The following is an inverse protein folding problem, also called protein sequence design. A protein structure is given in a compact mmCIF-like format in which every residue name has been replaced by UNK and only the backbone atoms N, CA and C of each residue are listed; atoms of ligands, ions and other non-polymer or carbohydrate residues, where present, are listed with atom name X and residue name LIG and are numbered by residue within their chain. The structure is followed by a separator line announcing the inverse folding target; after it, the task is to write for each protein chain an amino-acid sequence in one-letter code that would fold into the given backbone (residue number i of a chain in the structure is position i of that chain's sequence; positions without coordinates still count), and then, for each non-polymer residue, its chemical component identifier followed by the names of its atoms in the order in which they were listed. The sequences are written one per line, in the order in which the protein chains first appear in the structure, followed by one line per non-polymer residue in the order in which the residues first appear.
data_IF_720469891749
#
_entry.id   IF_720469891749
#
_cell.length_a   1.000
_cell.length_b   1.000
_cell.length_c   1.000
_cell.angle_alpha   90.00
_cell.angle_beta   90.00
_cell.angle_gamma   90.00
#
_symmetry.space_group_name_H-M   'P 1'
#
loop_
_entity.id
_entity.type
_entity.pdbx_description
1 polymer ?
#
# COMPACT_ATOMS: atom_id res chain seq x y z
N UNK A 1 -32.32 24.35 10.65
CA UNK A 1 -31.58 23.11 11.09
C UNK A 1 -30.15 23.93 11.62
N UNK A 2 -30.10 23.49 12.66
CA UNK A 2 -28.76 23.52 12.89
C UNK A 2 -27.32 23.71 12.41
N UNK A 3 -26.37 24.20 11.98
CA UNK A 3 -25.68 24.01 11.18
C UNK A 3 -24.03 22.68 11.84
N UNK A 4 -24.21 21.50 11.05
CA UNK A 4 -23.00 20.72 11.41
C UNK A 4 -21.82 21.19 11.05
N UNK A 5 -20.83 21.11 12.12
CA UNK A 5 -19.38 22.03 11.70
C UNK A 5 -18.87 20.39 12.32
N UNK A 6 -18.18 20.21 11.46
CA UNK A 6 -17.28 19.42 11.66
C UNK A 6 -15.61 19.66 12.45
N UNK A 7 -15.40 19.01 13.44
CA UNK A 7 -14.00 19.38 13.91
C UNK A 7 -12.38 18.54 13.72
N UNK A 8 -12.73 17.06 13.44
CA UNK A 8 -11.87 15.85 13.58
C UNK A 8 -12.61 14.90 13.56
N UNK A 9 -11.23 13.55 14.04
CA UNK A 9 -11.41 12.01 13.75
C UNK A 9 -11.18 11.72 15.26
N UNK A 10 -11.82 10.55 15.79
CA UNK A 10 -11.56 9.60 16.71
C UNK A 10 -11.48 8.33 16.84
N UNK A 11 -10.13 7.56 17.09
CA UNK A 11 -9.21 6.59 17.04
C UNK A 11 -8.31 6.52 17.48
N UNK A 12 -7.72 4.92 17.42
CA UNK A 12 -6.47 4.85 18.18
C UNK A 12 -5.48 5.28 17.20
N UNK A 13 -4.70 5.97 16.74
CA UNK A 13 -3.61 5.85 16.17
C UNK A 13 -2.21 5.43 16.23
N UNK A 14 -2.21 5.33 17.45
CA UNK A 14 -1.08 3.99 17.91
C UNK A 14 -1.07 2.87 17.18
N UNK A 15 -2.64 1.99 17.68
CA UNK A 15 -2.63 1.13 17.28
C UNK A 15 -2.44 0.66 15.93
N UNK A 16 -2.69 1.53 14.82
CA UNK A 16 -3.19 2.19 13.27
C UNK A 16 -1.70 2.65 12.55
N UNK A 17 -0.78 2.83 12.89
CA UNK A 17 0.45 3.01 12.35
C UNK A 17 0.62 2.47 10.75
N UNK A 18 0.58 1.46 11.23
CA UNK A 18 0.70 0.20 9.87
C UNK A 18 -0.49 -0.15 9.01
N UNK A 19 -1.73 0.73 9.31
CA UNK A 19 -2.73 0.35 8.40
C UNK A 19 -3.46 1.44 7.81
N UNK A 20 -3.94 1.01 7.21
CA UNK A 20 -5.59 1.78 6.35
C UNK A 20 -6.85 1.39 6.85
N UNK A 21 -7.28 2.24 7.60
CA UNK A 21 -8.43 2.19 8.79
C UNK A 21 -9.69 3.75 8.17
N UNK A 22 -10.79 3.24 8.56
CA UNK A 22 -11.67 3.79 8.95
C UNK A 22 -12.08 4.52 10.03
N UNK A 23 -11.28 5.85 10.16
CA UNK A 23 -11.62 6.59 12.01
C UNK A 23 -13.05 7.12 11.72
N UNK A 24 -13.52 7.10 12.71
CA UNK A 24 -14.64 7.44 13.65
C UNK A 24 -14.93 9.12 13.31
N UNK A 25 -15.69 9.90 11.92
CA UNK A 25 -16.02 11.62 11.94
C UNK A 25 -16.21 12.24 13.01
N UNK A 26 -15.63 13.12 13.72
CA UNK A 26 -16.18 13.95 15.04
C UNK A 26 -16.97 15.15 14.70
N UNK A 27 -18.05 15.35 14.91
CA UNK A 27 -18.76 16.86 14.87
C UNK A 27 -19.26 17.59 15.39
N UNK A 28 -19.76 18.90 15.79
CA UNK A 28 -20.47 19.58 16.66
C UNK A 28 -21.62 20.30 15.93
N UNK A 29 -22.50 19.99 16.76
CA UNK A 29 -23.90 20.46 15.97
C UNK A 29 -24.74 21.20 17.46
N UNK A 30 -25.06 21.91 17.32
CA UNK A 30 -26.03 23.20 18.26
C UNK A 30 -24.77 22.88 19.79
N UNK A 31 -23.61 22.91 19.76
CA UNK A 31 -22.32 23.36 21.02
C UNK A 31 -22.57 21.88 21.27
N UNK A 32 -23.03 20.67 21.29
CA UNK A 32 -22.89 19.39 21.34
C UNK A 32 -21.83 18.80 20.19
N UNK A 33 -21.18 17.47 20.83
CA UNK A 33 -19.90 16.48 20.21
C UNK A 33 -20.37 15.66 20.13
N UNK A 34 -20.53 14.87 19.15
CA UNK A 34 -20.89 13.68 18.33
C UNK A 34 -20.05 13.20 17.43
N UNK A 35 -19.90 11.76 17.75
CA UNK A 35 -18.81 10.94 16.63
C UNK A 35 -20.02 9.94 15.86
N UNK A 36 -19.62 9.88 14.54
CA UNK A 36 -20.12 9.55 13.19
C UNK A 36 -18.89 7.89 13.06
N UNK A 37 -19.71 6.58 13.63
CA UNK A 37 -19.08 5.86 13.74
C UNK A 37 -18.99 5.18 11.97
N UNK A 38 -17.76 4.75 11.75
CA UNK A 38 -17.04 4.27 10.70
C UNK A 38 -18.22 2.79 9.95
N UNK A 39 -18.58 2.67 11.03
CA UNK A 39 -19.37 1.35 10.88
C UNK A 39 -20.18 1.37 10.33
N UNK A 40 -20.88 2.67 10.26
CA UNK A 40 -22.24 3.28 10.14
C UNK A 40 -23.35 2.94 11.44
N UNK A 41 -24.03 3.74 11.30
CA UNK A 41 -25.55 3.53 12.44
C UNK A 41 -25.53 5.03 12.92
N UNK A 42 -25.95 4.99 14.30
CA UNK A 42 -26.69 6.26 14.87
C UNK A 42 -25.06 7.46 14.80
N UNK A 43 -25.73 8.55 15.19
CA UNK A 43 -24.51 9.16 15.79
C UNK A 43 -24.46 9.15 17.53
N UNK A 44 -23.19 9.56 17.92
CA UNK A 44 -23.22 8.66 19.28
C UNK A 44 -22.28 10.19 20.14
N UNK A 45 -23.54 10.71 21.03
CA UNK A 45 -22.25 11.75 21.52
C UNK A 45 -21.33 11.59 22.73
N UNK A 46 -20.32 12.37 22.70
CA UNK A 46 -18.90 12.71 22.92
C UNK A 46 -19.11 13.50 24.56
N UNK A 47 -18.28 12.28 24.99
CA UNK A 47 -18.39 13.10 26.94
C UNK A 47 -17.08 13.86 26.42
N UNK A 48 -17.02 14.99 27.57
CA UNK A 48 -15.64 15.95 27.73
C UNK A 48 -14.62 14.85 27.94
N UNK A 49 -14.46 13.87 28.70
CA UNK A 49 -13.33 12.97 28.28
C UNK A 49 -12.58 13.10 27.33
N UNK A 50 -13.50 12.15 26.45
CA UNK A 50 -13.46 11.67 24.92
C UNK A 50 -12.65 12.29 24.28
N UNK A 51 -13.24 13.90 24.16
CA UNK A 51 -12.95 14.64 23.45
C UNK A 51 -11.05 15.21 23.30
N UNK A 52 -10.41 14.54 24.64
CA UNK A 52 -9.16 14.53 24.96
C UNK A 52 -8.44 13.61 23.49
N UNK A 53 -9.34 12.25 23.39
CA UNK A 53 -8.64 11.66 21.97
C UNK A 53 -9.22 12.23 20.70
N UNK A 54 -10.11 13.45 20.59
CA UNK A 54 -9.96 13.74 18.84
C UNK A 54 -9.05 14.16 18.23
N UNK A 55 -8.74 13.82 17.58
CA UNK A 55 -7.76 14.33 16.42
C UNK A 55 -8.46 15.36 15.62
N UNK A 56 -7.84 17.18 16.04
CA UNK A 56 -8.78 17.98 15.28
C UNK A 56 -8.14 17.88 13.89
N UNK A 57 -9.40 18.24 12.90
CA UNK A 57 -8.94 17.98 11.75
C UNK A 57 -8.83 19.46 11.12
N UNK A 58 -7.76 20.26 10.21
CA UNK A 58 -7.56 20.97 9.72
C UNK A 58 -8.73 22.20 9.20
N UNK A 59 -8.89 23.03 9.29
CA UNK A 59 -10.09 24.04 8.53
C UNK A 59 -9.99 23.50 6.82
N UNK A 60 -9.13 23.08 6.38
CA UNK A 60 -8.94 22.42 5.20
C UNK A 60 -9.82 21.24 4.93
N UNK A 61 -9.27 20.38 5.92
CA UNK A 61 -9.77 18.94 5.41
C UNK A 61 -11.20 18.96 5.63
N UNK A 62 -11.74 20.15 6.50
CA UNK A 62 -13.01 19.80 7.15
C UNK A 62 -14.10 20.64 6.13
N UNK A 63 -13.94 21.46 4.68
CA UNK A 63 -14.45 22.24 3.89
C UNK A 63 -14.69 20.86 3.09
N UNK A 64 -14.27 19.92 3.18
CA UNK A 64 -14.05 18.71 1.92
C UNK A 64 -15.08 17.87 2.50
N UNK A 65 -15.57 17.71 3.96
CA UNK A 65 -15.87 16.82 4.14
C UNK A 65 -17.54 16.94 3.85
N UNK A 66 -18.34 15.93 3.42
CA UNK A 66 -20.06 16.37 3.47
C UNK A 66 -20.68 15.04 4.29
N UNK A 67 -21.73 15.44 4.71
CA UNK A 67 -22.56 14.36 5.29
C UNK A 67 -22.79 12.60 5.05
N UNK A 68 -22.20 12.15 6.04
CA UNK A 68 -22.06 10.88 5.38
C UNK A 68 -20.78 9.82 4.99
N UNK A 69 -19.89 11.53 4.93
CA UNK A 69 -18.07 10.59 5.06
C UNK A 69 -17.89 10.09 6.22
N UNK A 70 -16.70 9.35 6.19
CA UNK A 70 -15.63 8.64 6.59
C UNK A 70 -14.50 9.28 6.90
N UNK A 71 -13.60 8.91 7.78
CA UNK A 71 -12.28 9.34 7.16
C UNK A 71 -11.15 8.48 7.15
N UNK A 72 -10.80 8.18 6.26
CA UNK A 72 -9.92 7.40 5.47
C UNK A 72 -8.24 7.82 6.06
N UNK A 73 -7.72 6.83 6.92
CA UNK A 73 -6.63 6.98 7.72
C UNK A 73 -5.80 6.36 7.46
N UNK A 74 -4.63 6.43 6.70
CA UNK A 74 -3.13 5.75 6.40
C UNK A 74 -2.23 5.81 7.49
N UNK A 75 -1.82 5.04 8.52
CA UNK A 75 -0.97 5.12 9.24
C UNK A 75 0.49 5.31 9.10
N UNK A 76 1.49 6.25 10.06
CA UNK A 76 3.00 6.78 8.95
C UNK A 76 3.62 5.76 8.54
N UNK A 77 3.64 4.28 9.27
CA UNK A 77 4.13 3.34 8.70
C UNK A 77 4.26 3.27 6.95
N UNK A 78 2.65 3.32 7.21
CA UNK A 78 2.00 2.59 5.98
C UNK A 78 2.32 3.62 4.80
N UNK A 79 2.35 4.90 4.79
CA UNK A 79 2.90 6.03 3.94
C UNK A 79 4.08 5.90 4.31
N UNK A 80 5.55 5.97 4.87
CA UNK A 80 6.39 5.67 4.95
C UNK A 80 6.65 4.93 3.87
N UNK A 81 6.25 3.38 4.24
CA UNK A 81 6.44 2.24 3.74
C UNK A 81 5.84 2.28 1.89
N UNK A 82 4.48 3.42 1.56
CA UNK A 82 4.22 3.63 -0.01
C UNK A 82 5.12 4.18 -0.57
N UNK A 83 5.90 5.71 0.01
CA UNK A 83 6.10 6.01 -0.88
C UNK A 83 8.06 5.81 -1.70
N UNK A 84 8.65 4.89 -1.12
CA UNK A 84 9.57 3.56 -1.67
C UNK A 84 8.88 2.42 -2.61
N UNK A 85 7.91 1.64 -2.48
CA UNK A 85 7.26 1.10 -2.61
C UNK A 85 6.96 0.95 -4.14
N UNK A 86 7.17 0.67 -5.36
CA UNK A 86 6.53 0.77 -6.69
C UNK A 86 5.38 0.06 -6.78
N UNK A 87 4.86 -0.68 -6.05
CA UNK A 87 3.39 -0.92 -6.62
C UNK A 87 2.32 0.40 -5.62
N UNK A 88 2.58 0.34 -4.31
CA UNK A 88 2.26 1.61 -3.63
C UNK A 88 2.59 3.21 -3.91
N UNK A 89 3.29 2.80 -4.86
CA UNK A 89 4.05 4.50 -4.96
C UNK A 89 2.70 5.52 -6.12
N UNK A 90 2.37 6.48 -5.22
CA UNK A 90 1.52 7.19 -5.58
C UNK A 90 0.04 6.69 -4.17
N UNK A 91 0.39 5.66 -3.68
CA UNK A 91 -0.89 5.65 -2.67
C UNK A 91 -0.66 6.70 -1.66
N UNK A 92 -2.39 7.24 -1.55
CA UNK A 92 -2.53 8.29 -0.25
C UNK A 92 -1.61 9.80 -0.96
N UNK A 93 -1.01 9.83 -1.91
CA UNK A 93 -0.06 10.58 -2.43
C UNK A 93 -0.86 11.99 -2.48
N UNK A 94 -2.13 12.26 -2.86
CA UNK A 94 -2.86 13.04 -3.02
C UNK A 94 -3.65 13.36 -2.10
N UNK A 95 -3.50 12.64 -0.55
CA UNK A 95 -4.39 12.90 0.68
C UNK A 95 -3.33 14.14 1.51
N UNK A 96 -4.27 14.47 2.70
CA UNK A 96 -4.11 15.69 3.53
C UNK A 96 -2.91 14.66 4.59
N UNK A 97 -1.41 15.67 4.45
CA UNK A 97 -1.07 14.98 5.79
C UNK A 97 -1.10 15.48 7.22
N UNK A 98 -0.74 14.90 7.64
CA UNK A 98 -0.78 15.45 9.62
C UNK A 98 0.68 15.89 9.87
N UNK A 99 0.83 16.74 11.00
CA UNK A 99 2.07 16.90 11.64
C UNK A 99 2.49 15.75 12.04
N UNK A 100 2.13 14.80 12.32
CA UNK A 100 2.47 13.31 13.28
C UNK A 100 2.95 12.28 11.63
N UNK A 101 2.83 12.98 10.02
CA UNK A 101 3.09 12.26 9.19
C UNK A 101 2.39 11.20 9.01
N UNK A 102 0.83 11.07 9.30
CA UNK A 102 -0.27 10.35 8.93
C UNK A 102 -0.91 10.89 7.50
N UNK A 103 -1.29 9.96 6.71
CA UNK A 103 -2.39 11.01 5.33
C UNK A 103 -3.95 10.33 5.80
N UNK A 104 -4.69 11.59 5.15
CA UNK A 104 -6.09 11.64 5.95
C UNK A 104 -6.74 11.75 4.56
N UNK A 105 -7.93 11.45 4.32
CA UNK A 105 -9.09 11.98 3.35
C UNK A 105 -10.48 11.40 3.81
N UNK A 106 -11.34 12.26 3.54
CA UNK A 106 -12.82 12.52 3.58
C UNK A 106 -13.05 11.34 2.29
N UNK A 107 -14.20 10.51 2.79
CA UNK A 107 -14.80 9.84 1.36
C UNK A 107 -15.83 9.10 2.17
N UNK A 108 -16.70 8.24 1.07
CA UNK A 108 -17.85 7.03 1.14
C UNK A 108 -17.27 6.12 1.83
N UNK A 109 -17.23 4.73 2.79
CA UNK A 109 -16.88 4.05 2.82
C UNK A 109 -17.00 2.77 1.85
N UNK A 110 -18.14 2.97 0.59
CA UNK A 110 -18.22 3.00 -0.46
C UNK A 110 -17.01 2.47 -0.68
N UNK A 111 -16.43 4.01 -1.28
CA UNK A 111 -15.39 4.53 -2.25
C UNK A 111 -13.98 3.90 -1.90
N UNK A 112 -14.01 3.84 -0.18
CA UNK A 112 -12.89 3.73 0.63
C UNK A 112 -12.61 2.12 -0.03
N UNK A 113 -13.73 1.37 0.36
CA UNK A 113 -13.49 -0.61 0.04
C UNK A 113 -12.94 -1.05 -1.89
N UNK A 114 -13.85 -0.22 -2.08
CA UNK A 114 -13.11 0.17 -3.91
C UNK A 114 -11.74 0.05 -3.94
N UNK A 115 -11.04 1.21 -3.48
CA UNK A 115 -9.68 1.59 -3.15
C UNK A 115 -8.94 0.56 -2.45
N UNK A 116 -9.80 -0.07 -1.47
CA UNK A 116 -9.11 -1.45 -0.82
C UNK A 116 -8.73 -2.50 -1.65
N UNK A 117 -10.16 -3.14 -2.19
CA UNK A 117 -10.00 -3.85 -2.92
C UNK A 117 -8.81 -4.02 -4.61
N UNK A 118 -9.05 -2.74 -4.66
CA UNK A 118 -7.83 -2.81 -6.21
C UNK A 118 -6.51 -2.69 -5.45
N UNK A 119 -6.09 -1.68 -4.24
CA UNK A 119 -4.89 -1.94 -4.13
C UNK A 119 -4.32 -3.55 -3.21
N UNK A 120 -5.25 -3.99 -2.54
CA UNK A 120 -5.46 -5.88 -2.13
C UNK A 120 -5.26 -6.74 -3.25
N UNK A 121 -5.91 -5.98 -4.33
CA UNK A 121 -5.60 -7.00 -6.29
C UNK A 121 -4.27 -7.17 -5.95
N UNK A 122 -3.63 -5.56 -6.09
CA UNK A 122 -2.63 -5.71 -7.02
C UNK A 122 -1.47 -6.07 -6.20
N UNK A 123 -1.49 -5.85 -4.89
CA UNK A 123 -0.47 -6.37 -3.94
C UNK A 123 -0.87 -7.63 -4.07
N UNK A 124 -1.88 -8.65 -3.84
CA UNK A 124 -1.73 -9.66 -4.05
C UNK A 124 -1.34 -10.41 -5.60
N UNK A 125 -1.14 -10.40 -6.56
CA UNK A 125 -0.65 -9.94 -7.43
C UNK A 125 1.02 -10.26 -7.52
N UNK A 126 1.28 -9.13 -6.97
CA UNK A 126 2.82 -8.72 -7.24
C UNK A 126 3.51 -9.70 -5.45
N UNK A 127 2.91 -9.95 -4.80
CA UNK A 127 3.48 -11.05 -3.45
C UNK A 127 3.73 -12.03 -3.89
N UNK A 128 2.29 -12.85 -5.12
CA UNK A 128 2.78 -14.24 -5.91
C UNK A 128 3.77 -14.10 -6.74
N UNK A 129 4.08 -12.65 -7.76
CA UNK A 129 5.41 -12.59 -8.29
C UNK A 129 6.84 -12.63 -7.58
N UNK A 130 6.84 -11.89 -5.97
CA UNK A 130 7.93 -12.21 -5.16
C UNK A 130 7.86 -13.58 -4.91
N UNK A 131 6.73 -14.19 -4.72
CA UNK A 131 7.10 -15.52 -4.26
C UNK A 131 7.43 -17.10 -5.09
N UNK A 132 8.03 -16.32 -6.61
CA UNK A 132 7.88 -17.10 -8.06
C UNK A 132 9.19 -17.00 -7.68
N UNK A 133 9.89 -15.77 -7.90
CA UNK A 133 11.44 -15.64 -7.85
C UNK A 133 12.15 -15.68 -6.62
N UNK A 134 12.89 -16.59 -6.36
CA UNK A 134 13.97 -16.69 -5.54
C UNK A 134 14.60 -16.05 -4.72
N UNK A 135 14.74 -14.42 -5.39
CA UNK A 135 15.73 -13.45 -5.62
C UNK A 135 14.58 -12.88 -4.37
N UNK A 136 13.59 -12.13 -5.19
CA UNK A 136 12.75 -11.45 -4.84
C UNK A 136 12.24 -12.40 -3.44
N UNK A 137 12.01 -13.46 -2.93
CA UNK A 137 11.40 -13.72 -2.02
C UNK A 137 12.29 -14.05 -0.19
N UNK A 138 13.79 -14.30 -0.66
CA UNK A 138 15.28 -14.42 -0.44
C UNK A 138 15.44 -12.87 0.64
N UNK A 139 15.39 -11.95 -0.70
CA UNK A 139 15.96 -10.30 -0.23
C UNK A 139 14.39 -9.40 0.51
N UNK A 140 13.32 -10.61 1.15
CA UNK A 140 12.04 -9.92 2.25
C UNK A 140 11.33 -9.07 1.42
N UNK A 141 11.27 -8.71 -0.05
CA UNK A 141 10.20 -8.32 -0.35
C UNK A 141 8.81 -8.76 -0.56
N UNK A 142 8.59 -10.08 -0.45
CA UNK A 142 7.63 -11.22 -0.52
C UNK A 142 6.84 -10.66 1.01
N UNK A 143 7.79 -10.67 1.91
CA UNK A 143 7.28 -10.31 3.56
C UNK A 143 6.82 -8.60 3.71
N UNK A 144 7.85 -8.16 2.79
CA UNK A 144 7.63 -6.56 2.74
C UNK A 144 5.95 -6.59 1.95
N UNK A 145 5.89 -7.14 1.18
CA UNK A 145 4.31 -7.35 -0.01
C UNK A 145 3.36 -7.59 0.92
N UNK A 146 3.54 -8.94 1.98
CA UNK A 146 2.36 -9.13 2.47
C UNK A 146 1.78 -8.28 3.42
N UNK A 147 3.18 -7.90 4.20
CA UNK A 147 2.77 -6.45 5.50
C UNK A 147 1.66 -5.71 4.96
N UNK A 148 1.92 -5.11 3.80
CA UNK A 148 1.67 -4.15 2.68
C UNK A 148 0.19 -4.53 2.61
N UNK A 149 -0.11 -5.77 2.12
CA UNK A 149 -1.55 -6.57 1.51
C UNK A 149 -2.43 -6.78 2.88
N UNK A 150 -1.41 -6.91 4.35
CA UNK A 150 -2.85 -7.46 5.19
C UNK A 150 -2.56 -5.58 6.16
N UNK A 151 -2.06 -4.72 6.04
CA UNK A 151 -2.12 -3.16 6.50
C UNK A 151 -3.69 -3.04 5.43
N UNK A 152 -3.84 -3.28 4.27
CA UNK A 152 -4.46 -2.75 3.33
C UNK A 152 -5.92 -3.30 3.26
N UNK A 153 -5.84 -5.17 3.36
CA UNK A 153 -6.89 -5.98 3.75
C UNK A 153 -6.87 -6.21 5.09
N UNK A 154 -7.66 -5.77 6.00
CA UNK A 154 -7.73 -5.95 7.14
C UNK A 154 -8.91 -6.70 7.55
N UNK A 155 -9.87 -7.21 6.48
CA UNK A 155 -11.36 -7.98 6.38
C UNK A 155 -10.58 -9.67 6.62
N UNK A 156 -11.82 -10.16 6.94
CA UNK A 156 -11.51 -11.93 6.70
C UNK A 156 -12.09 -12.28 5.89
N UNK A 157 -11.49 -11.62 4.43
CA UNK A 157 -12.03 -12.05 3.08
C UNK A 157 -10.98 -13.27 3.01
N UNK A 158 -11.52 -14.56 2.48
CA UNK A 158 -11.10 -15.66 1.40
C UNK A 158 -9.52 -15.17 0.89
N UNK A 159 -9.27 -14.45 -0.13
CA UNK A 159 -7.87 -14.04 -0.28
C UNK A 159 -7.07 -13.56 0.18
N UNK A 160 -7.48 -12.87 1.20
CA UNK A 160 -6.84 -12.60 2.90
C UNK A 160 -5.37 -13.72 3.17
N UNK A 161 -6.79 -15.07 3.40
CA UNK A 161 -6.12 -16.12 4.12
C UNK A 161 -5.14 -16.84 3.43
N UNK A 162 -5.96 -17.25 1.71
CA UNK A 162 -5.08 -17.35 0.94
C UNK A 162 -3.38 -17.20 0.33
N UNK A 163 -3.71 -16.02 0.58
CA UNK A 163 -2.42 -14.90 0.36
C UNK A 163 -1.42 -15.32 1.58
N UNK A 164 -2.23 -15.56 2.39
CA UNK A 164 -0.66 -15.14 3.91
C UNK A 164 -0.22 -16.89 3.86
N UNK A 165 -1.25 -18.13 3.74
CA UNK A 165 -0.89 -18.86 3.70
C UNK A 165 0.09 -19.46 2.86
N UNK A 166 -0.10 -18.81 1.81
CA UNK A 166 0.76 -19.12 0.20
C UNK A 166 2.37 -18.79 1.12
N UNK A 167 2.11 -17.50 1.18
CA UNK A 167 3.79 -17.06 1.65
C UNK A 167 4.06 -18.07 3.16
N UNK A 168 3.29 -18.68 3.90
CA UNK A 168 4.22 -19.53 4.00
C UNK A 168 4.21 -20.30 4.10
N UNK A 169 3.74 -21.71 3.22
CA UNK A 169 3.70 -22.22 2.72
C UNK A 169 4.95 -22.19 1.78
N UNK A 170 5.04 -21.59 1.16
CA UNK A 170 6.39 -21.25 0.01
C UNK A 170 7.71 -20.99 0.69
N UNK A 171 7.46 -20.50 2.32
CA UNK A 171 8.83 -20.49 3.06
C UNK A 171 9.00 -22.05 3.96
N UNK A 172 8.05 -22.62 4.09
CA UNK A 172 8.08 -24.05 4.57
C UNK A 172 7.92 -23.86 6.09
N UNK A 173 7.02 -22.56 6.11
CA UNK A 173 6.43 -22.53 7.94
C UNK A 173 5.52 -23.20 7.91
N UNK A 174 5.36 -24.78 8.64
CA UNK A 174 4.32 -25.36 8.66
C UNK A 174 3.24 -24.89 9.47
N UNK A 175 3.90 -24.68 10.67
CA UNK A 175 3.43 -23.94 12.23
C UNK A 175 2.06 -22.62 11.51
N UNK A 176 3.17 -21.74 10.98
CA UNK A 176 2.25 -20.50 10.82
C UNK A 176 1.15 -20.49 9.48
N UNK A 177 1.59 -21.74 8.42
CA UNK A 177 0.16 -22.16 7.58
C UNK A 177 -1.09 -22.75 8.30
N UNK A 178 -0.47 -23.33 9.18
CA UNK A 178 -1.60 -24.47 10.15
C UNK A 178 -2.79 -23.38 11.21
N UNK A 179 -2.06 -22.39 11.08
CA UNK A 179 -2.58 -21.52 12.37
C UNK A 179 -3.02 -20.11 11.45
N UNK A 180 -3.16 -20.01 10.33
CA UNK A 180 -3.49 -19.36 9.34
C UNK A 180 -4.69 -20.08 8.72
N UNK A 181 -4.79 -21.32 8.65
CA UNK A 181 -5.41 -22.24 7.75
C UNK A 181 -6.62 -22.40 9.12
N UNK A 182 -6.60 -22.66 10.11
CA UNK A 182 -7.10 -22.48 11.32
C UNK A 182 -7.99 -21.51 11.23
N UNK A 183 -7.52 -19.98 11.81
CA UNK A 183 -8.05 -18.81 11.65
C UNK A 183 -8.76 -18.36 10.41
N UNK A 184 -8.97 -18.84 9.06
CA UNK A 184 -9.38 -19.07 8.35
C UNK A 184 -11.02 -19.58 7.97
N UNK A 185 -10.97 -20.58 9.29
CA UNK A 185 -12.12 -21.59 9.19
C UNK A 185 -12.96 -20.71 10.59
N UNK A 186 -12.10 -20.18 11.63
CA UNK A 186 -12.60 -19.40 12.80
C UNK A 186 -13.21 -18.49 12.92
N UNK A 187 -12.83 -17.66 11.61
CA UNK A 187 -13.52 -16.31 11.10
C UNK A 187 -14.40 -16.86 9.83
N UNK A 188 -14.54 -17.76 9.55
CA UNK A 188 -16.09 -17.95 9.38
C UNK A 188 -15.81 -17.50 7.33
N UNK A 189 -14.14 -17.35 7.09
CA UNK A 189 -13.90 -16.91 5.48
C UNK A 189 -13.83 -18.39 4.84
N UNK A 190 -14.07 -19.64 5.69
CA UNK A 190 -14.28 -20.55 4.99
C UNK A 190 -15.12 -21.68 5.36
N UNK A 191 -15.84 -22.53 5.34
CA UNK A 191 -16.80 -23.65 6.18
C UNK A 191 -16.07 -24.30 6.56
N UNK A 192 -15.23 -24.79 6.56
CA UNK A 192 -13.76 -26.35 6.84
C UNK A 192 -12.78 -26.25 6.35
N UNK A 193 -11.88 -27.00 7.31
CA UNK A 193 -10.51 -26.73 6.62
C UNK A 193 -10.46 -27.79 5.17
N UNK A 194 -10.89 -28.89 5.44
CA UNK A 194 -10.66 -29.15 3.87
C UNK A 194 -11.38 -28.44 2.48
N UNK A 195 -12.17 -27.66 2.79
CA UNK A 195 -12.47 -26.49 2.05
C UNK A 195 -11.30 -25.58 1.62
N UNK A 196 -10.34 -25.21 2.79
CA UNK A 196 -9.49 -24.23 2.50
C UNK A 196 -8.25 -25.12 1.87
N UNK A 197 -8.50 -26.42 2.24
CA UNK A 197 -6.95 -27.21 1.42
C UNK A 197 -7.22 -27.50 -0.36
N UNK A 198 -8.87 -27.56 -0.76
CA UNK A 198 -8.70 -27.66 -1.63
C UNK A 198 -8.71 -26.32 -2.44
N UNK A 199 -9.01 -25.42 -1.78
CA UNK A 199 -9.04 -24.07 -2.40
C UNK A 199 -7.84 -23.67 -2.33
N UNK A 200 -6.60 -24.15 -1.35
CA UNK A 200 -5.35 -23.59 -1.21
C UNK A 200 -4.70 -24.75 -2.39
N UNK A 201 -4.98 -25.95 -2.68
CA UNK A 201 -4.10 -26.77 -3.46
C UNK A 201 -4.31 -26.50 -4.86
N UNK A 202 -5.63 -25.76 -5.38
CA UNK A 202 -5.63 -25.28 -6.67
C UNK A 202 -5.06 -23.98 -6.88
N UNK A 203 -4.69 -22.89 -5.63
CA UNK A 203 -4.02 -22.00 -6.11
C UNK A 203 -2.46 -21.94 -6.15
N UNK A 204 -1.84 -23.10 -5.29
CA UNK A 204 -0.30 -23.92 -5.73
C UNK A 204 -0.71 -24.82 -6.77
N UNK A 205 -1.42 -25.23 -7.21
CA UNK A 205 -1.44 -25.95 -8.79
C UNK A 205 -0.88 -24.63 -9.73
N UNK A 206 -2.00 -23.91 -10.04
CA UNK A 206 -2.05 -22.93 -10.89
C UNK A 206 -0.68 -21.86 -10.64
N UNK A 207 0.16 -21.78 -9.85
CA UNK A 207 1.32 -21.10 -9.43
C UNK A 207 2.58 -21.87 -10.16
N UNK A 208 2.46 -23.29 -9.81
CA UNK A 208 3.58 -24.13 -10.30
C UNK A 208 3.24 -23.80 -11.65
N UNK A 209 1.98 -24.61 -11.80
CA UNK A 209 1.96 -24.01 -13.57
C UNK A 209 2.59 -23.34 -14.36
N UNK A 210 2.74 -21.65 -13.85
CA UNK A 210 2.97 -20.66 -14.02
C UNK A 210 4.39 -20.36 -14.14
N UNK A 211 4.89 -21.10 -13.49
CA UNK A 211 6.30 -21.32 -12.41
C UNK A 211 6.70 -22.07 -13.97
N UNK A 212 6.27 -23.36 -14.37
CA UNK A 212 7.26 -24.03 -15.42
C UNK A 212 6.66 -23.23 -17.14
N UNK A 213 5.54 -22.52 -17.15
CA UNK A 213 5.34 -21.78 -18.40
C UNK A 213 6.74 -20.28 -18.01
N UNK A 214 6.58 -19.71 -16.96
CA UNK A 214 7.33 -18.69 -16.98
C UNK A 214 8.78 -19.39 -17.26
N UNK A 215 9.74 -20.02 -16.67
CA UNK A 215 10.84 -20.46 -17.41
C UNK A 215 10.75 -21.10 -18.41
N UNK A 216 9.90 -21.26 -19.31
CA UNK A 216 9.81 -21.60 -20.75
C UNK A 216 9.40 -19.97 -21.27
N UNK A 217 9.78 -19.17 -21.05
CA UNK A 217 9.48 -18.10 -21.75
C UNK A 217 11.12 -17.09 -20.95
N UNK A 218 11.47 -16.63 -20.09
CA UNK A 218 12.56 -16.09 -19.48
C UNK A 218 13.74 -16.49 -20.27
N UNK A 219 13.86 -17.78 -21.07
CA UNK A 219 15.26 -17.66 -22.27
C UNK A 219 14.69 -16.80 -23.48
N UNK A 220 14.22 -15.84 -23.11
CA UNK A 220 14.70 -14.41 -23.94
C UNK A 220 14.70 -13.46 -22.59
N UNK A 221 15.80 -12.69 -23.13
CA UNK A 221 16.74 -12.15 -21.92
C UNK A 221 15.34 -10.58 -22.55
N UNK A 222 14.86 -10.23 -20.97
CA UNK A 222 14.03 -9.17 -21.26
C UNK A 222 14.95 -7.84 -21.41
N UNK A 223 15.51 -7.37 -23.01
CA UNK A 223 16.33 -6.14 -22.39
C UNK A 223 14.91 -5.05 -22.48
N UNK A 224 14.02 -5.65 -22.74
CA UNK A 224 13.02 -3.90 -22.87
C UNK A 224 12.51 -3.54 -20.98
N UNK A 225 12.52 -4.39 -20.25
CA UNK A 225 12.27 -3.91 -18.77
C UNK A 225 13.74 -3.41 -18.19
N UNK A 226 14.88 -3.41 -18.55
CA UNK A 226 16.05 -2.63 -17.98
C UNK A 226 16.42 -0.97 -18.76
N UNK A 227 15.72 -0.51 -19.95
CA UNK A 227 16.00 0.57 -20.30
C UNK A 227 15.51 1.52 -19.41
N UNK A 228 13.92 0.96 -18.80
CA UNK A 228 13.73 2.16 -18.12
C UNK A 228 14.24 2.68 -16.40
N UNK A 229 14.10 1.53 -16.02
CA UNK A 229 14.91 1.07 -15.00
C UNK A 229 16.32 2.20 -14.97
N UNK A 230 17.02 1.37 -15.67
CA UNK A 230 18.56 1.99 -15.39
C UNK A 230 18.33 3.47 -15.93
N UNK A 231 17.47 4.06 -16.99
CA UNK A 231 17.65 5.54 -16.99
C UNK A 231 16.97 6.19 -16.22
N UNK A 232 15.84 5.82 -14.93
CA UNK A 232 15.41 6.12 -14.09
C UNK A 232 16.31 6.73 -12.68
N UNK A 233 17.32 5.59 -12.58
CA UNK A 233 18.04 5.18 -11.60
C UNK A 233 19.47 6.42 -11.95
N UNK A 234 19.74 6.28 -13.62
CA UNK A 234 21.13 7.39 -14.10
C UNK A 234 20.39 8.60 -13.61
N UNK A 235 18.97 9.17 -13.82
CA UNK A 235 18.14 10.33 -13.25
C UNK A 235 19.09 10.41 -11.93
N UNK A 236 18.10 10.14 -11.16
CA UNK A 236 18.24 9.84 -9.85
C UNK A 236 19.47 9.97 -9.06
N UNK A 237 20.64 9.52 -10.00
CA UNK A 237 21.95 9.55 -9.71
C UNK A 237 23.10 10.79 -9.79
N UNK A 238 22.31 10.85 -10.57
CA UNK A 238 22.42 12.43 -11.64
C UNK A 238 22.24 13.88 -10.66
N UNK A 239 21.05 13.60 -10.34
CA UNK A 239 20.55 14.73 -9.58
C UNK A 239 21.07 14.65 -7.61
N UNK A 240 21.39 13.58 -7.42
CA UNK A 240 21.96 13.18 -6.24
C UNK A 240 23.62 14.12 -6.34
N UNK A 241 24.38 13.58 -7.32
CA UNK A 241 25.39 14.02 -7.64
C UNK A 241 25.42 15.62 -8.27
N UNK A 242 24.88 16.52 -8.45
CA UNK A 242 24.31 18.08 -8.84
C UNK A 242 24.15 18.24 -7.15
N UNK A 243 23.22 17.73 -6.88
CA UNK A 243 22.84 18.70 -5.07
C UNK A 243 24.38 18.46 -4.45
N UNK A 244 24.76 17.18 -4.65
CA UNK A 244 25.98 16.91 -3.49
C UNK A 244 27.38 18.10 -4.16
N UNK A 245 27.64 18.34 -5.41
CA UNK A 245 28.12 19.47 -6.41
C UNK A 245 27.88 20.94 -5.62
N UNK A 246 26.49 21.09 -5.73
CA UNK A 246 26.07 22.66 -5.21
C UNK A 246 26.10 23.04 -3.90
N UNK A 247 26.59 21.77 -3.10
CA UNK A 247 26.46 21.79 -1.70
C UNK A 247 28.51 21.95 -1.46
N UNK A 248 29.23 21.27 -2.19
CA UNK A 248 30.17 20.93 -2.27
C UNK A 248 31.73 22.17 -2.42
N UNK A 249 31.02 23.60 -3.50
CA UNK A 249 30.76 24.20 -4.30
C UNK A 249 32.67 23.74 -5.16
N UNK A 250 32.53 22.63 -5.50
CA UNK A 250 33.46 21.82 -6.69
C UNK A 250 32.83 22.17 -7.76
N UNK A 251 33.93 22.74 -8.10
CA UNK A 251 34.53 22.77 -9.60
C UNK A 251 34.95 21.60 -10.63
N UNK A 252 33.98 21.01 -11.05
CA UNK A 252 34.73 19.93 -12.17
C UNK A 252 35.54 20.35 -13.26
N UNK A 253 36.38 19.64 -14.26
CA UNK A 253 36.72 19.73 -15.24
C UNK A 253 36.29 19.67 -16.21
N UNK A 254 36.81 20.37 -17.38
CA UNK A 254 35.23 21.08 -18.84
C UNK A 254 35.19 19.41 -18.71
N UNK A 255 33.99 19.60 -19.57
CA UNK A 255 32.43 18.72 -19.83
C UNK A 255 32.58 18.08 -20.82
N UNK A 256 33.68 18.23 -21.92
CA UNK A 256 34.37 17.88 -23.14
C UNK A 256 34.87 16.15 -22.69
N UNK A 257 35.42 15.88 -21.17
CA UNK A 257 36.57 14.91 -20.92
C UNK A 257 35.30 13.56 -20.26
N UNK A 258 34.16 13.53 -19.90
CA UNK A 258 33.45 12.44 -18.85
C UNK A 258 32.70 11.67 -19.65
N UNK A 259 33.16 10.20 -19.06
CA UNK A 259 32.86 8.94 -20.32
C UNK A 259 31.65 8.53 -20.05
N UNK A 260 30.93 9.27 -19.23
CA UNK A 260 29.39 9.04 -18.92
C UNK A 260 28.48 9.27 -20.15
N UNK A 261 28.83 10.42 -21.08
CA UNK A 261 28.06 11.29 -22.17
C UNK A 261 27.80 10.13 -23.41
N UNK A 262 28.65 9.39 -23.42
CA UNK A 262 28.86 8.34 -24.34
C UNK A 262 27.94 7.26 -24.17
N UNK A 263 27.80 6.62 -23.09
CA UNK A 263 26.60 6.07 -22.53
C UNK A 263 25.02 6.50 -23.09
N UNK A 264 25.33 7.72 -22.10
CA UNK A 264 23.92 8.47 -22.77
C UNK A 264 23.66 8.44 -24.16
N UNK A 265 24.54 8.98 -25.07
CA UNK A 265 23.88 8.90 -26.46
C UNK A 265 24.03 8.29 -27.38
N UNK A 266 24.43 6.87 -26.71
CA UNK A 266 24.33 5.48 -27.38
C UNK A 266 22.53 4.97 -26.98
N UNK A 267 21.78 5.15 -26.14
CA UNK A 267 20.51 5.00 -26.31
C UNK A 267 19.81 5.07 -27.43
N UNK A 268 19.51 3.88 -28.02
CA UNK A 268 18.56 3.66 -29.32
C UNK A 268 17.34 4.46 -29.53
N UNK A 269 17.27 5.36 -30.42
CA UNK A 269 15.85 6.25 -30.48
C UNK A 269 14.65 5.47 -30.57
N UNK A 270 14.03 6.11 -30.26
CA UNK A 270 12.14 5.01 -29.49
C UNK A 270 11.67 5.85 -31.33
N UNK A 271 11.97 5.89 -32.53
CA UNK A 271 11.09 6.20 -33.40
C UNK A 271 11.62 5.48 -34.85
N UNK A 272 11.90 4.47 -34.52
CA UNK A 272 11.67 3.73 -35.83
C UNK A 272 11.12 2.70 -35.62
N UNK A 273 9.57 2.44 -35.87
CA UNK A 273 8.44 1.86 -36.24
C UNK A 273 8.21 2.16 -37.85
N UNK A 274 8.93 1.70 -38.16
CA UNK A 274 8.28 1.43 -39.83
C UNK A 274 9.18 -0.08 -40.08
N UNK A 275 8.63 -1.54 -40.23
CA UNK A 275 8.40 -2.17 -41.54
C UNK A 275 7.97 -3.23 -40.82
#
# INVERSE_FOLDING_TARGET
MSRIQLCGYIGDVAGNEDNLVAMDAVAVSAGEHFRYPASGGPRIPISEAELEYVHRATDELTRRWTPGDIVWFAGKRLVALSDTDHVLRGFAATWAITRQGHRLKPGSAASLRVLRDGYAQDLSNYLRRCLMDPMERNVGQAERTLRFYLAIENTAARRRFMNTALYYHELYDTESYEFERESAVHSGAFGSAEEFDREFDRLVMLLRKDRIRGTATQYRPNVFFEGKRLHFWLGEVRQHVLEAQATLDLEWPDESTTPWQHILASGVSADDERV
#
